data_IF_048007609510
#
_entry.id   IF_048007609510
#
_cell.length_a   1.000
_cell.length_b   1.000
_cell.length_c   1.000
_cell.angle_alpha   90.00
_cell.angle_beta   90.00
_cell.angle_gamma   90.00
#
_symmetry.space_group_name_H-M   'P 1'
#
loop_
_entity.id
_entity.type
_entity.pdbx_description
1 polymer ?
#
# COMPACT_ATOMS: atom_id res chain seq x y z
N UNK A 1 67.25 -2.65 33.75
CA UNK A 1 66.95 -4.31 33.36
C UNK A 1 65.57 -4.04 32.43
N UNK A 2 65.40 -4.07 31.57
CA UNK A 2 63.70 -4.60 30.72
C UNK A 2 63.14 -5.98 31.05
N UNK A 3 61.65 -5.81 31.23
CA UNK A 3 60.90 -6.75 31.19
C UNK A 3 59.21 -6.10 31.05
N UNK A 4 59.06 -5.63 29.80
CA UNK A 4 57.88 -5.34 29.35
C UNK A 4 57.19 -5.90 28.20
N UNK A 5 55.63 -6.49 28.91
CA UNK A 5 54.99 -7.88 27.79
C UNK A 5 54.64 -7.02 26.19
N UNK A 6 55.06 -7.66 25.35
CA UNK A 6 54.31 -7.19 23.96
C UNK A 6 52.79 -7.78 23.58
N UNK A 7 51.86 -6.65 23.26
CA UNK A 7 50.37 -7.49 23.06
C UNK A 7 50.36 -7.87 22.24
N UNK A 8 49.40 -8.60 22.02
CA UNK A 8 49.18 -9.91 20.65
C UNK A 8 48.14 -8.31 20.37
N UNK A 9 48.39 -8.86 18.75
CA UNK A 9 47.86 -7.58 17.49
C UNK A 9 46.43 -9.10 17.25
N UNK A 10 45.13 -8.82 17.73
CA UNK A 10 44.12 -9.51 16.90
C UNK A 10 43.56 -9.17 15.76
N UNK A 11 43.39 -9.88 14.97
CA UNK A 11 43.13 -9.43 13.36
C UNK A 11 41.66 -8.49 13.14
N UNK A 12 41.64 -7.48 12.59
CA UNK A 12 40.43 -6.92 12.68
C UNK A 12 40.17 -7.83 10.89
N UNK A 13 39.36 -8.49 11.41
CA UNK A 13 38.50 -8.91 9.73
C UNK A 13 38.19 -8.05 9.18
N UNK A 14 37.94 -7.28 8.01
CA UNK A 14 37.17 -6.44 7.35
C UNK A 14 36.07 -7.28 6.60
N UNK A 15 34.95 -6.80 7.47
CA UNK A 15 33.61 -7.53 7.00
C UNK A 15 33.31 -6.76 5.72
N UNK A 16 33.17 -6.86 4.47
CA UNK A 16 32.35 -6.03 3.23
C UNK A 16 31.27 -5.78 3.40
N UNK A 17 30.70 -4.34 4.12
CA UNK A 17 29.04 -4.12 3.68
C UNK A 17 28.92 -4.07 2.52
N UNK A 18 28.01 -4.98 1.44
CA UNK A 18 27.52 -5.10 -0.03
C UNK A 18 26.01 -3.75 0.30
N UNK A 19 26.41 -2.92 -0.71
CA UNK A 19 26.14 -1.90 -0.92
C UNK A 19 24.42 -1.84 -0.98
N UNK A 20 23.85 -1.75 -0.62
CA UNK A 20 22.63 -2.40 -0.87
C UNK A 20 21.92 -1.64 -2.00
N UNK A 21 22.03 -2.10 -3.25
CA UNK A 21 21.13 -1.67 -4.63
C UNK A 21 19.87 -1.18 -4.18
N UNK A 22 20.11 -0.06 -4.46
CA UNK A 22 18.35 0.73 -4.31
C UNK A 22 17.17 0.21 -5.58
N UNK A 23 16.73 -0.79 -4.85
CA UNK A 23 15.12 -1.30 -5.96
C UNK A 23 14.64 0.02 -5.78
N UNK A 24 14.25 0.21 -6.98
CA UNK A 24 13.14 0.91 -8.05
C UNK A 24 11.52 0.03 -7.41
N UNK A 25 10.48 0.48 -7.24
CA UNK A 25 9.59 0.29 -6.01
C UNK A 25 8.68 -0.91 -7.30
N UNK A 26 8.71 -1.85 -7.09
CA UNK A 26 7.74 -3.44 -8.02
C UNK A 26 6.70 -2.49 -7.83
N UNK A 27 5.65 -2.73 -9.02
CA UNK A 27 4.46 -2.54 -9.26
C UNK A 27 3.74 -3.60 -8.31
N UNK A 28 3.03 -2.70 -7.58
CA UNK A 28 1.90 -3.38 -6.53
C UNK A 28 1.55 -5.40 -7.21
N UNK A 29 1.91 -5.96 -6.26
CA UNK A 29 1.56 -7.40 -7.12
C UNK A 29 -0.64 -7.05 -6.65
N UNK A 30 -1.35 -8.13 -7.63
CA UNK A 30 -2.57 -7.40 -7.38
C UNK A 30 -3.20 -7.89 -6.63
N UNK A 31 -2.22 -8.93 -5.27
CA UNK A 31 -2.58 -9.18 -4.04
C UNK A 31 -1.86 -8.28 -3.04
N UNK A 32 -1.70 -7.16 -3.11
CA UNK A 32 -1.10 -6.03 -2.07
C UNK A 32 -2.53 -5.24 -1.81
N UNK A 33 -2.59 -5.03 -0.54
CA UNK A 33 -3.67 -4.19 -0.35
C UNK A 33 -3.79 -2.93 -0.03
N UNK A 34 -5.11 -2.16 -1.05
CA UNK A 34 -5.18 -0.44 -1.33
C UNK A 34 -5.06 -0.13 0.09
N UNK A 35 -4.41 0.60 0.17
CA UNK A 35 -4.49 1.65 1.62
C UNK A 35 -5.47 2.36 1.54
N UNK A 36 -6.04 2.87 3.09
CA UNK A 36 -6.65 3.28 3.10
C UNK A 36 -7.11 5.01 3.26
N UNK A 37 -7.55 5.64 3.10
CA UNK A 37 -7.55 7.05 2.40
C UNK A 37 -8.19 7.59 3.86
N UNK A 38 -8.10 7.93 5.34
CA UNK A 38 -8.65 8.26 6.19
C UNK A 38 -7.82 9.17 6.98
N UNK A 39 -8.94 10.33 7.98
CA UNK A 39 -8.04 11.07 8.94
C UNK A 39 -9.44 11.59 9.56
N UNK A 40 -9.03 11.95 11.16
CA UNK A 40 -9.39 12.72 12.07
C UNK A 40 -11.21 13.19 11.64
N UNK A 41 -11.75 13.71 11.35
CA UNK A 41 -13.02 14.87 11.26
C UNK A 41 -13.48 14.74 9.52
N UNK A 42 -13.01 13.97 9.36
CA UNK A 42 -14.02 13.69 7.82
C UNK A 42 -15.78 13.99 7.94
N UNK A 43 -16.10 14.16 6.96
CA UNK A 43 -17.54 15.12 6.45
C UNK A 43 -18.23 13.66 5.98
N UNK A 44 -17.52 13.18 5.19
CA UNK A 44 -17.76 12.00 4.66
C UNK A 44 -16.83 11.00 4.52
N UNK A 45 -17.31 9.55 4.30
CA UNK A 45 -16.40 8.31 3.82
C UNK A 45 -17.15 7.64 2.39
N UNK A 46 -16.28 7.36 1.94
CA UNK A 46 -16.88 6.50 0.58
C UNK A 46 -16.29 5.09 0.49
N UNK A 47 -17.46 4.24 0.74
CA UNK A 47 -16.69 2.58 0.67
C UNK A 47 -16.82 2.28 -0.84
N UNK A 48 -15.39 1.22 -1.32
CA UNK A 48 -15.57 0.27 -2.16
C UNK A 48 -15.81 -1.32 -1.40
N UNK A 49 -16.40 -1.96 -2.39
CA UNK A 49 -16.39 -3.68 -2.10
C UNK A 49 -15.12 -3.61 -2.17
N UNK A 50 -14.53 -3.99 -2.91
CA UNK A 50 -12.95 -4.46 -2.77
C UNK A 50 -12.52 -3.57 -4.32
N UNK A 51 -11.01 -3.70 -4.04
CA UNK A 51 -10.31 -2.86 -5.59
C UNK A 51 -10.66 -3.89 -6.07
N UNK A 52 -10.83 -3.48 -7.42
CA UNK A 52 -10.94 -3.86 -9.12
C UNK A 52 -9.51 -3.93 -9.60
N UNK A 53 -9.26 -4.67 -10.84
CA UNK A 53 -8.34 -4.34 -11.48
C UNK A 53 -7.22 -3.43 -11.61
N UNK A 54 -7.69 -2.51 -12.25
CA UNK A 54 -7.81 -0.89 -12.24
C UNK A 54 -7.05 -0.19 -11.27
N UNK A 55 -7.98 -0.63 -10.19
CA UNK A 55 -7.73 -0.09 -8.47
C UNK A 55 -6.45 -0.81 -7.86
N UNK A 56 -6.51 -1.76 -8.53
CA UNK A 56 -5.27 -2.48 -7.73
C UNK A 56 -3.54 -2.45 -8.53
N UNK A 57 -3.61 -2.33 -9.63
CA UNK A 57 -2.66 -2.29 -10.61
C UNK A 57 -2.07 -0.64 -10.69
N UNK A 58 -3.42 0.28 -10.32
CA UNK A 58 -2.61 2.09 -10.16
C UNK A 58 -2.22 2.44 -8.80
N UNK A 59 -2.36 1.51 -7.59
CA UNK A 59 -2.69 1.70 -6.30
C UNK A 59 -3.38 2.61 -5.91
N UNK A 60 -4.57 2.82 -6.60
CA UNK A 60 -5.52 4.16 -5.91
C UNK A 60 -6.98 4.02 -6.34
N UNK A 61 -7.80 3.81 -5.16
CA UNK A 61 -9.58 4.09 -4.69
C UNK A 61 -9.97 4.07 -6.11
N UNK A 62 -11.02 3.34 -6.59
CA UNK A 62 -12.21 3.58 -7.94
C UNK A 62 -11.02 4.36 -9.57
N UNK A 63 -9.87 3.48 -9.81
CA UNK A 63 -9.44 4.13 -10.56
C UNK A 63 -9.40 3.59 -11.79
N UNK A 64 -10.78 3.02 -12.38
CA UNK A 64 -11.16 2.07 -13.31
C UNK A 64 -11.89 3.29 -14.38
N UNK A 65 -11.40 3.44 -15.66
CA UNK A 65 -11.80 5.01 -16.24
C UNK A 65 -13.09 4.74 -16.56
N UNK A 66 -13.73 3.60 -16.26
CA UNK A 66 -15.60 3.49 -16.72
C UNK A 66 -16.05 3.67 -15.73
N UNK A 67 -15.65 3.85 -14.40
CA UNK A 67 -16.16 4.66 -12.86
C UNK A 67 -16.16 5.93 -13.01
N UNK A 68 -17.13 6.49 -12.59
CA UNK A 68 -17.56 7.72 -12.72
C UNK A 68 -17.58 8.13 -11.11
N UNK A 69 -16.88 8.00 -10.39
CA UNK A 69 -16.60 8.21 -8.77
C UNK A 69 -15.70 9.75 -8.65
N UNK A 70 -13.90 9.67 -9.14
CA UNK A 70 -13.98 11.32 -9.53
C UNK A 70 -14.38 12.43 -10.51
N UNK A 71 -15.13 11.70 -11.29
CA UNK A 71 -16.48 12.59 -11.66
C UNK A 71 -16.96 13.28 -10.85
N UNK A 72 -18.14 12.36 -10.65
CA UNK A 72 -19.16 12.68 -9.30
C UNK A 72 -18.79 13.35 -8.42
N UNK A 73 -17.55 12.69 -7.75
CA UNK A 73 -17.27 13.62 -6.71
C UNK A 73 -17.02 15.43 -6.62
N UNK A 74 -16.25 15.56 -7.98
CA UNK A 74 -16.51 17.23 -8.36
C UNK A 74 -17.48 17.63 -8.69
N UNK A 75 -18.70 16.55 -9.37
CA UNK A 75 -19.34 17.54 -10.17
C UNK A 75 -20.18 17.77 -8.82
N UNK A 76 -20.76 17.06 -7.24
CA UNK A 76 -20.93 17.13 -6.47
C UNK A 76 -20.75 18.16 -5.28
N UNK A 77 -19.62 19.18 -5.79
CA UNK A 77 -19.24 20.05 -5.14
C UNK A 77 -18.01 19.57 -3.70
N UNK A 78 -17.73 17.71 -3.81
CA UNK A 78 -17.04 17.57 -2.42
C UNK A 78 -15.45 17.75 -2.44
N UNK A 79 -14.65 18.00 -4.25
CA UNK A 79 -13.43 18.68 -4.25
C UNK A 79 -13.86 20.20 -4.94
N UNK A 80 -12.55 20.67 -4.84
CA UNK A 80 -13.11 22.08 -5.77
C UNK A 80 -12.45 21.79 -7.30
N UNK A 81 -12.04 20.49 -7.56
CA UNK A 81 -11.53 20.59 -8.74
C UNK A 81 -11.52 18.52 -9.26
N UNK A 82 -11.74 18.76 -10.56
CA UNK A 82 -11.06 17.18 -10.64
C UNK A 82 -10.60 16.62 -10.51
N UNK A 83 -10.22 15.82 -8.91
CA UNK A 83 -9.04 14.35 -9.11
C UNK A 83 -8.36 13.63 -9.75
N UNK A 84 -7.48 13.48 -10.40
CA UNK A 84 -7.03 11.91 -10.73
C UNK A 84 -7.35 10.94 -9.57
N UNK A 85 -6.91 9.79 -9.64
CA UNK A 85 -6.96 8.51 -8.90
C UNK A 85 -6.08 8.36 -7.91
N UNK A 86 -4.67 9.08 -8.47
CA UNK A 86 -3.15 8.95 -7.77
C UNK A 86 -3.30 10.19 -6.76
N UNK A 87 -3.90 11.19 -6.79
CA UNK A 87 -4.18 12.25 -5.93
C UNK A 87 -5.18 12.06 -4.79
N UNK A 88 -5.51 11.06 -4.72
CA UNK A 88 -6.44 10.20 -3.26
C UNK A 88 -6.27 10.57 -1.86
N UNK A 89 -4.73 11.09 -1.90
CA UNK A 89 -4.30 11.08 -0.60
C UNK A 89 -4.44 12.91 0.04
N UNK A 90 -5.25 13.38 -1.19
CA UNK A 90 -5.07 15.14 -0.86
C UNK A 90 -6.85 14.78 -0.71
N UNK A 91 -7.65 13.98 -0.45
CA UNK A 91 -8.89 13.67 -0.49
C UNK A 91 -9.42 14.89 1.19
N UNK A 92 -8.44 14.09 2.01
CA UNK A 92 -8.67 14.25 3.46
C UNK A 92 -8.97 15.81 3.66
N UNK A 93 -7.94 16.84 3.08
CA UNK A 93 -7.94 17.82 3.32
C UNK A 93 -9.56 18.69 2.43
N UNK A 94 -10.16 18.34 2.20
CA UNK A 94 -11.44 18.26 1.68
C UNK A 94 -12.38 18.12 2.75
N UNK A 95 -12.31 16.64 3.59
CA UNK A 95 -12.85 16.44 4.46
C UNK A 95 -13.87 15.13 4.15
N UNK A 96 -12.90 14.94 3.13
CA UNK A 96 -13.34 13.24 2.26
C UNK A 96 -12.67 11.95 2.73
N UNK A 97 -12.96 10.53 2.92
CA UNK A 97 -12.50 9.90 2.91
C UNK A 97 -12.66 8.49 1.89
N UNK A 98 -11.82 7.66 1.61
CA UNK A 98 -11.78 6.34 0.53
C UNK A 98 -11.43 5.42 1.35
N UNK A 99 -12.10 3.96 1.24
CA UNK A 99 -11.79 2.89 1.93
C UNK A 99 -12.27 1.92 1.04
N UNK A 100 -11.99 0.35 1.40
CA UNK A 100 -12.68 -0.62 0.95
C UNK A 100 -13.08 -1.98 2.08
N UNK A 101 -14.28 -2.14 1.64
CA UNK A 101 -14.83 -3.30 2.85
C UNK A 101 -14.23 -4.58 2.55
N UNK A 102 -13.16 -5.01 2.04
CA UNK A 102 -12.36 -5.91 1.67
C UNK A 102 -11.18 -5.33 0.74
N UNK A 103 -10.13 -5.75 1.89
CA UNK A 103 -8.92 -4.94 1.78
C UNK A 103 -8.25 -5.72 0.01
N UNK A 104 -8.47 -7.06 -0.41
CA UNK A 104 -7.64 -7.39 -1.10
C UNK A 104 -8.48 -7.81 -2.24
N UNK A 105 -8.25 -7.67 -3.66
CA UNK A 105 -8.82 -8.33 -5.13
C UNK A 105 -9.69 -9.34 -4.77
N UNK A 106 -10.75 -9.61 -5.15
CA UNK A 106 -11.43 -10.90 -4.92
C UNK A 106 -11.05 -11.59 -6.51
N UNK A 107 -9.92 -13.03 -6.48
CA UNK A 107 -9.64 -13.41 -7.66
C UNK A 107 -11.19 -14.03 -8.13
N UNK A 108 -11.80 -14.13 -9.45
CA UNK A 108 -13.05 -15.18 -9.63
C UNK A 108 -12.56 -16.44 -9.80
N UNK A 109 -10.97 -16.44 -9.92
CA UNK A 109 -10.62 -18.34 -9.70
C UNK A 109 -10.92 -18.55 -8.72
N UNK A 110 -10.82 -17.93 -7.27
CA UNK A 110 -11.35 -18.60 -6.29
C UNK A 110 -12.30 -18.27 -5.54
N UNK A 111 -13.45 -17.55 -6.51
CA UNK A 111 -14.85 -17.23 -5.87
C UNK A 111 -15.59 -18.69 -5.81
N UNK A 112 -16.45 -18.89 -4.67
CA UNK A 112 -17.07 -20.32 -4.24
C UNK A 112 -15.79 -21.54 -3.96
N UNK A 113 -14.62 -21.09 -4.08
CA UNK A 113 -13.27 -22.26 -3.32
C UNK A 113 -13.47 -22.35 -1.60
N UNK A 114 -13.54 -23.17 -1.46
CA UNK A 114 -13.53 -23.18 0.43
C UNK A 114 -12.53 -22.87 0.78
N UNK A 115 -12.02 -21.93 1.64
CA UNK A 115 -10.58 -21.42 1.99
C UNK A 115 -10.34 -22.77 3.19
N UNK A 116 -9.41 -22.98 2.21
CA UNK A 116 -8.66 -24.64 3.32
C UNK A 116 -8.31 -23.93 4.66
N UNK A 117 -9.02 -24.89 5.40
CA UNK A 117 -8.79 -24.08 7.32
C UNK A 117 -7.07 -24.58 7.23
N UNK A 118 -6.06 -23.43 7.67
CA UNK A 118 -4.84 -23.46 7.70
C UNK A 118 -4.98 -24.24 8.39
N UNK A 119 -3.98 -25.58 8.06
CA UNK A 119 -3.58 -27.26 9.15
C UNK A 119 -3.01 -26.34 10.19
N UNK A 120 -3.89 -26.51 11.56
CA UNK A 120 -3.41 -25.79 12.55
C UNK A 120 -1.64 -26.58 12.74
N UNK A 121 -0.82 -26.25 13.11
CA UNK A 121 0.14 -27.31 13.86
C UNK A 121 -0.03 -26.92 14.82
N UNK A 122 -0.58 -28.37 15.34
CA UNK A 122 -0.26 -29.13 16.79
C UNK A 122 1.54 -28.90 17.16
#
# INVERSE_FOLDING_TARGET
MKRGSVARKSDVSSSSASIRESRKPKPPSASEPLPDVLAPGLRVLFFGINPGRWSAAAGAHFANPRNDFWRLLYEAGLTPRLLEPHEQHGLPAFGVGVTNAASRRRDPATFGRPTSPGRARG
#
